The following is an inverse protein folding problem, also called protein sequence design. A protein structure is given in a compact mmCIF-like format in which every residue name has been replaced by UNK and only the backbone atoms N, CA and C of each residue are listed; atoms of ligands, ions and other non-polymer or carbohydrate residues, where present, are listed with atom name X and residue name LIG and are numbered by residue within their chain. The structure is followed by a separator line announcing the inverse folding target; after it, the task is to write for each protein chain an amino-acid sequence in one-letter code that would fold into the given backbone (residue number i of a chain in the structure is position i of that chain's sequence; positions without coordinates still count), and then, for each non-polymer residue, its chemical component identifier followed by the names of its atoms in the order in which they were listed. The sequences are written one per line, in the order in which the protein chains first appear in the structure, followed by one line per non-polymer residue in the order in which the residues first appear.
data_IF_718510033766
#
_entry.id   IF_718510033766
#
_cell.length_a   1.000
_cell.length_b   1.000
_cell.length_c   1.000
_cell.angle_alpha   90.00
_cell.angle_beta   90.00
_cell.angle_gamma   90.00
#
_symmetry.space_group_name_H-M   'P 1'
#
loop_
_entity.id
_entity.type
_entity.pdbx_description
1 polymer ?
#
# COMPACT_ATOMS: atom_id res chain seq x y z
N UNK A 1 -22.19 -24.09 10.95
CA UNK A 1 -20.88 -23.85 11.26
C UNK A 1 -20.43 -23.94 12.58
N UNK A 2 -19.10 -25.18 12.67
CA UNK A 2 -18.92 -25.13 14.33
C UNK A 2 -17.81 -24.00 14.79
N UNK A 3 -18.16 -23.41 15.72
CA UNK A 3 -16.95 -22.49 16.46
C UNK A 3 -15.89 -22.68 16.40
N UNK A 4 -15.49 -24.01 16.32
CA UNK A 4 -13.99 -24.76 16.16
C UNK A 4 -13.28 -24.25 14.71
N UNK A 5 -14.07 -24.22 13.41
CA UNK A 5 -14.05 -23.97 12.50
C UNK A 5 -14.20 -22.18 12.51
N UNK A 6 -15.00 -21.24 13.33
CA UNK A 6 -14.77 -19.93 13.56
C UNK A 6 -13.41 -19.84 13.58
N UNK A 7 -12.79 -20.24 14.95
CA UNK A 7 -11.89 -19.59 15.52
C UNK A 7 -10.58 -20.19 14.84
N UNK A 8 -10.55 -21.17 13.98
CA UNK A 8 -9.43 -21.37 12.97
C UNK A 8 -8.84 -20.47 11.84
N UNK A 9 -10.41 -20.18 11.69
CA UNK A 9 -10.70 -18.99 10.12
C UNK A 9 -10.30 -17.50 11.02
N UNK A 10 -10.25 -17.20 12.14
CA UNK A 10 -9.94 -16.25 12.77
C UNK A 10 -8.18 -16.23 13.03
N UNK A 11 -7.88 -16.83 13.84
CA UNK A 11 -6.59 -16.84 13.74
C UNK A 11 -5.76 -17.24 12.28
N UNK A 12 -5.55 -17.84 11.24
CA UNK A 12 -5.52 -17.78 10.13
C UNK A 12 -5.30 -16.53 9.46
N UNK A 13 -6.69 -15.56 9.57
CA UNK A 13 -6.56 -14.32 9.06
C UNK A 13 -5.59 -13.17 9.39
N UNK A 14 -5.48 -13.70 11.21
CA UNK A 14 -4.80 -12.81 12.19
C UNK A 14 -3.19 -12.97 11.34
N UNK A 15 -2.98 -14.13 11.50
CA UNK A 15 -1.39 -14.50 10.98
C UNK A 15 -1.05 -13.81 9.81
N UNK A 16 -1.98 -13.87 8.82
CA UNK A 16 -1.74 -13.45 7.36
C UNK A 16 -1.94 -11.83 7.50
N UNK A 17 -2.44 -11.46 7.88
CA UNK A 17 -2.60 -9.50 8.35
C UNK A 17 -1.14 -9.62 8.90
N UNK A 18 -0.51 -10.19 9.77
CA UNK A 18 0.76 -9.73 11.03
C UNK A 18 1.44 -10.36 10.00
N UNK A 19 1.78 -10.92 9.01
CA UNK A 19 2.87 -10.98 7.85
C UNK A 19 2.54 -10.13 7.02
N UNK A 20 2.15 -9.41 6.47
CA UNK A 20 1.17 -8.28 6.37
C UNK A 20 2.09 -7.07 6.16
N UNK A 21 2.02 -6.75 7.97
CA UNK A 21 2.07 -5.66 8.27
C UNK A 21 3.34 -5.61 8.30
N UNK A 22 4.39 -6.77 8.54
CA UNK A 22 5.79 -6.80 8.61
C UNK A 22 6.27 -6.63 7.19
N UNK A 23 5.41 -6.47 5.91
CA UNK A 23 6.37 -6.49 4.51
C UNK A 23 5.47 -5.16 4.52
N UNK A 24 5.41 -4.57 5.24
CA UNK A 24 5.05 -2.91 4.54
C UNK A 24 6.04 -2.22 4.40
N UNK A 25 6.72 -1.70 3.68
CA UNK A 25 7.64 -1.14 3.37
C UNK A 25 8.05 0.63 3.95
N UNK A 26 7.03 0.86 4.49
CA UNK A 26 6.83 1.68 5.18
C UNK A 26 5.69 1.90 6.55
N UNK A 27 6.64 2.72 7.81
CA UNK A 27 5.12 2.57 8.55
C UNK A 27 4.21 3.22 8.20
N UNK A 28 2.49 2.78 9.21
CA UNK A 28 1.69 3.12 8.58
C UNK A 28 1.30 4.77 8.59
N UNK A 29 1.82 5.76 9.22
CA UNK A 29 1.50 7.38 8.91
C UNK A 29 2.05 7.55 7.82
N UNK A 30 3.42 7.26 7.37
CA UNK A 30 3.87 7.35 5.88
C UNK A 30 3.65 6.84 4.63
N UNK A 31 2.66 5.08 4.72
CA UNK A 31 1.72 5.29 4.09
C UNK A 31 0.74 6.00 3.51
N UNK A 32 0.20 6.42 4.63
CA UNK A 32 -0.90 6.46 4.82
C UNK A 32 -0.62 8.41 4.16
N UNK A 33 -0.02 8.80 4.20
CA UNK A 33 0.59 10.47 4.08
C UNK A 33 0.85 9.99 2.53
N UNK A 34 1.81 9.30 1.96
CA UNK A 34 1.82 8.49 0.91
C UNK A 34 0.61 8.51 -0.45
N UNK A 35 0.23 7.43 -0.13
CA UNK A 35 -1.22 7.79 -0.70
C UNK A 35 -2.59 8.61 -0.64
N UNK A 36 -2.29 9.49 0.58
CA UNK A 36 -3.52 10.71 0.02
C UNK A 36 -2.72 11.56 -0.55
N UNK A 37 -1.32 11.85 -0.88
CA UNK A 37 -0.60 13.01 -1.52
C UNK A 37 -0.65 12.28 -3.01
N UNK A 38 -0.61 10.83 -3.24
CA UNK A 38 -0.59 10.25 -4.77
C UNK A 38 -2.01 10.55 -4.87
N UNK A 39 -2.86 10.36 -4.10
CA UNK A 39 -4.43 10.51 -4.67
C UNK A 39 -4.72 12.09 -5.19
N UNK A 40 -4.85 12.93 -4.48
CA UNK A 40 -4.87 14.05 -4.22
C UNK A 40 -3.95 15.00 -6.11
N UNK A 41 -2.78 14.63 -5.80
CA UNK A 41 -1.95 14.75 -7.16
C UNK A 41 -2.76 13.96 -8.62
N UNK A 42 -3.09 12.79 -8.32
CA UNK A 42 -4.08 11.76 -9.57
C UNK A 42 -5.25 12.86 -10.21
N UNK A 43 -6.20 13.05 -8.87
CA UNK A 43 -7.21 13.79 -8.78
C UNK A 43 -7.35 15.24 -10.03
N UNK A 44 -6.07 16.18 -9.19
CA UNK A 44 -5.80 17.52 -9.95
C UNK A 44 -5.20 17.52 -11.30
N UNK A 45 -4.74 16.40 -11.38
CA UNK A 45 -3.45 16.51 -12.76
C UNK A 45 -3.32 15.20 -13.67
N UNK A 46 -4.52 13.91 -13.18
CA UNK A 46 -4.59 12.81 -13.66
C UNK A 46 -3.42 12.50 -13.52
N UNK A 47 -3.34 11.07 -14.11
CA UNK A 47 -2.24 10.08 -14.68
C UNK A 47 -1.70 9.94 -15.79
N UNK A 48 -0.30 9.80 -15.80
CA UNK A 48 0.35 9.58 -16.50
C UNK A 48 0.86 8.24 -17.13
N UNK A 49 0.64 7.00 -16.08
CA UNK A 49 1.03 5.66 -16.28
C UNK A 49 2.38 5.64 -15.64
N UNK A 50 2.89 6.82 -15.03
CA UNK A 50 4.07 6.44 -14.24
C UNK A 50 3.96 6.99 -12.66
N UNK A 51 5.05 6.62 -12.01
CA UNK A 51 5.44 6.77 -11.17
C UNK A 51 5.67 7.80 -10.31
N UNK A 52 5.23 9.35 -10.96
CA UNK A 52 5.37 10.61 -10.95
C UNK A 52 5.56 11.51 -9.78
N UNK A 53 4.48 11.16 -9.34
CA UNK A 53 3.84 11.71 -8.34
C UNK A 53 4.62 10.58 -6.80
N UNK A 54 4.24 9.72 -6.91
CA UNK A 54 4.86 8.32 -5.89
C UNK A 54 6.43 9.07 -5.75
N UNK A 55 7.50 8.88 -6.94
CA UNK A 55 8.94 9.40 -6.93
C UNK A 55 9.03 11.04 -6.25
N UNK A 56 8.06 11.61 -6.93
CA UNK A 56 8.10 12.90 -6.10
C UNK A 56 8.25 13.14 -4.63
N UNK A 57 7.21 12.43 -3.76
CA UNK A 57 6.56 11.88 -2.23
C UNK A 57 7.94 12.17 -1.73
N UNK A 58 8.57 9.97 -2.36
CA UNK A 58 9.77 9.57 -2.08
C UNK A 58 10.61 10.65 -1.84
N UNK A 59 10.89 11.41 -2.81
CA UNK A 59 12.37 12.20 -2.77
C UNK A 59 12.42 13.50 -1.75
N UNK A 60 10.90 14.14 -1.67
CA UNK A 60 10.34 14.98 -1.08
C UNK A 60 10.66 14.67 0.97
N UNK A 61 10.12 12.88 1.10
CA UNK A 61 10.22 12.34 2.32
C UNK A 61 11.64 11.75 2.86
N UNK A 62 12.65 11.71 1.89
CA UNK A 62 13.84 11.29 2.23
C UNK A 62 13.69 9.52 2.34
N UNK A 63 12.81 9.01 1.64
CA UNK A 63 12.44 7.60 1.86
C UNK A 63 13.13 7.24 0.52
N UNK A 64 13.42 5.55 0.99
CA UNK A 64 14.59 4.39 -0.16
C UNK A 64 13.44 4.17 -1.50
N UNK A 65 13.30 4.60 -2.47
CA UNK A 65 12.37 4.63 -3.52
C UNK A 65 12.69 3.06 -3.80
N UNK A 66 13.58 1.99 -4.46
CA UNK A 66 13.72 0.53 -4.77
C UNK A 66 12.48 0.27 -4.39
N UNK A 67 12.76 -0.51 -2.50
CA UNK A 67 12.35 -1.08 -1.97
C UNK A 67 10.51 -0.78 -1.74
N UNK A 68 10.55 0.31 -1.78
CA UNK A 68 9.12 0.86 -2.14
C UNK A 68 8.54 0.59 -3.22
N UNK A 69 8.81 0.91 -4.65
CA UNK A 69 8.43 0.66 -5.88
C UNK A 69 8.20 -1.10 -5.76
N UNK A 70 9.23 -1.52 -5.02
CA UNK A 70 8.99 -3.10 -5.12
C UNK A 70 7.79 -3.81 -4.66
N UNK A 71 7.95 -3.19 -3.45
CA UNK A 71 6.29 -3.37 -2.70
C UNK A 71 4.95 -2.61 -3.48
N UNK A 72 5.01 -1.81 -3.95
CA UNK A 72 3.73 -1.14 -4.87
C UNK A 72 3.33 -1.89 -5.66
N UNK A 73 4.25 -2.18 -6.72
CA UNK A 73 4.35 -3.14 -8.02
C UNK A 73 4.08 -4.42 -7.63
N UNK A 74 4.46 -4.97 -6.38
CA UNK A 74 3.79 -6.70 -6.39
C UNK A 74 2.79 -6.83 -5.94
N UNK A 75 2.21 -5.44 -4.93
CA UNK A 75 0.49 -5.11 -4.93
C UNK A 75 0.10 -4.32 -5.99
N UNK A 76 0.55 -4.43 -7.47
CA UNK A 76 -0.31 -4.07 -8.27
C UNK A 76 -0.53 -2.50 -8.51
N UNK A 77 0.07 -1.76 -7.92
CA UNK A 77 0.93 -0.69 -8.05
C UNK A 77 1.95 0.24 -9.12
N UNK A 78 1.41 -0.17 -10.66
CA UNK A 78 2.57 0.01 -11.56
C UNK A 78 2.56 1.39 -12.31
N UNK A 79 1.52 2.16 -11.61
CA UNK A 79 1.03 3.91 -12.00
C UNK A 79 0.83 4.31 -10.66
N UNK A 80 0.94 5.74 -10.52
CA UNK A 80 0.41 6.35 -9.19
C UNK A 80 -1.41 6.15 -9.29
N UNK A 81 -1.98 5.45 -10.37
CA UNK A 81 -3.43 5.62 -10.24
C UNK A 81 -3.45 4.18 -9.54
N UNK A 82 -2.91 3.47 -10.34
CA UNK A 82 -2.67 1.81 -9.46
C UNK A 82 -1.85 1.64 -7.81
N UNK A 83 -1.30 2.91 -7.43
CA UNK A 83 -0.55 3.09 -6.42
C UNK A 83 -2.37 2.79 -5.37
N UNK A 84 -2.89 4.81 -5.86
CA UNK A 84 -4.02 4.64 -5.37
C UNK A 84 -5.63 3.26 -5.36
N UNK A 85 -5.52 2.61 -6.57
CA UNK A 85 -6.79 1.55 -6.63
C UNK A 85 -6.35 0.39 -6.53
N UNK A 86 -5.10 0.00 -5.89
CA UNK A 86 -4.24 -1.80 -5.52
C UNK A 86 -3.51 -1.02 -4.44
N UNK A 87 -2.51 -0.67 -4.37
CA UNK A 87 -2.11 -0.81 -3.48
C UNK A 87 -2.15 -0.48 -1.80
N UNK A 88 -2.77 1.02 -2.31
CA UNK A 88 -3.71 1.60 -1.10
C UNK A 88 -5.07 0.52 -0.49
N UNK A 89 -5.41 0.24 -1.20
CA UNK A 89 -6.93 -1.10 -1.14
C UNK A 89 -5.79 -2.48 -0.73
N UNK A 90 -4.60 -3.04 -0.54
CA UNK A 90 -3.88 -4.36 -0.15
C UNK A 90 -3.38 -3.75 1.46
N UNK A 91 -3.46 -2.13 1.49
CA UNK A 91 -2.59 -1.60 2.37
C UNK A 91 -3.95 -1.59 3.82
N UNK A 92 -4.71 -0.75 3.40
CA UNK A 92 -6.00 -0.88 3.96
C UNK A 92 -6.56 -2.11 5.11
N UNK A 93 -6.72 -3.42 3.96
CA UNK A 93 -7.06 -4.12 4.28
C UNK A 93 -6.59 -5.36 5.29
N UNK A 94 -4.93 -5.12 5.40
CA UNK A 94 -4.17 -5.39 6.57
C UNK A 94 -3.37 -4.76 7.42
N UNK A 95 -3.95 -3.30 7.53
CA UNK A 95 -3.29 -2.37 8.32
C UNK A 95 -3.67 -2.45 9.78
#
# INVERSE_FOLDING_TARGET
MNPEDRDRKKAWKEQERQKAQIAFPLPNELLESLFAFVEAQVDKEGCDHTHRFTDRWLSEKKQPRTPILEWLEEHGGFCDCEVVANAQDRWEQNR
#
